data_IF_113012499764
#
_entry.id   IF_113012499764
#
_cell.length_a   1.000
_cell.length_b   1.000
_cell.length_c   1.000
_cell.angle_alpha   90.00
_cell.angle_beta   90.00
_cell.angle_gamma   90.00
#
_symmetry.space_group_name_H-M   'P 1'
#
loop_
_entity.id
_entity.type
_entity.pdbx_description
1 polymer ?
#
# COMPACT_ATOMS: atom_id res chain seq x y z
N UNK A 1 -7.44 -11.10 10.82
CA UNK A 1 -6.79 -10.53 9.91
C UNK A 1 -7.30 -10.11 8.78
N UNK A 2 -8.16 -9.15 7.64
CA UNK A 2 -8.62 -9.22 6.92
C UNK A 2 -7.40 -9.26 5.29
N UNK A 3 -7.95 -10.51 4.24
CA UNK A 3 -7.08 -10.52 3.28
C UNK A 3 -6.94 -8.87 2.45
N UNK A 4 -5.60 -8.86 2.00
CA UNK A 4 -5.57 -8.05 0.68
C UNK A 4 -6.40 -8.05 -0.56
N UNK A 5 -7.43 -6.88 -0.98
CA UNK A 5 -8.29 -6.96 -1.89
C UNK A 5 -6.74 -7.19 -3.29
N UNK A 6 -5.76 -6.84 -3.60
CA UNK A 6 -4.84 -7.10 -4.13
C UNK A 6 -3.60 -6.73 -3.53
N UNK A 7 -2.80 -8.05 -4.81
CA UNK A 7 -1.25 -7.33 -4.18
C UNK A 7 -0.09 -8.03 -5.22
N UNK A 8 0.49 -6.58 -4.96
CA UNK A 8 2.04 -6.41 -5.91
C UNK A 8 3.13 -6.32 -5.29
N UNK A 9 4.60 -6.26 -6.00
CA UNK A 9 5.52 -6.31 -5.43
C UNK A 9 6.17 -5.04 -6.23
N UNK A 10 7.27 -4.19 -5.76
CA UNK A 10 7.83 -3.67 -6.63
C UNK A 10 8.67 -3.97 -7.81
N UNK A 11 9.07 -3.41 -8.70
CA UNK A 11 10.48 -3.84 -9.68
C UNK A 11 11.45 -3.36 -9.19
N UNK A 12 12.59 -3.94 -10.25
CA UNK A 12 14.17 -3.67 -9.40
C UNK A 12 14.32 -2.21 -9.38
N UNK A 13 13.48 -1.13 -9.75
CA UNK A 13 13.59 0.28 -9.59
C UNK A 13 12.91 0.81 -8.71
N UNK A 14 11.83 0.37 -7.64
CA UNK A 14 11.01 0.43 -7.30
C UNK A 14 9.48 0.62 -7.14
N UNK A 15 9.17 0.25 -8.86
CA UNK A 15 8.01 1.04 -9.09
C UNK A 15 6.96 0.17 -8.83
N UNK A 16 5.77 0.57 -8.89
CA UNK A 16 4.81 -0.35 -9.21
C UNK A 16 3.31 0.31 -9.19
N UNK A 17 2.37 -0.50 -9.90
CA UNK A 17 1.33 -0.02 -10.11
C UNK A 17 0.20 -0.99 -9.22
N UNK A 18 -1.45 -0.57 -8.97
CA UNK A 18 -2.20 -1.47 -8.07
C UNK A 18 -3.17 -1.06 -8.43
N UNK A 19 -4.30 -2.19 -8.91
CA UNK A 19 -5.67 -2.10 -8.86
C UNK A 19 -6.39 -2.90 -8.65
N UNK A 20 -7.72 -2.81 -7.79
CA UNK A 20 -8.29 -3.85 -7.15
C UNK A 20 -9.90 -2.87 -6.62
N UNK A 21 -10.89 -4.02 -7.14
CA UNK A 21 -12.45 -3.65 -7.07
C UNK A 21 -13.41 -4.51 -6.25
N UNK A 22 -13.99 -4.10 -5.53
CA UNK A 22 -14.99 -4.84 -4.18
C UNK A 22 -16.10 -4.74 -4.39
N UNK A 23 -16.98 -5.48 -4.60
CA UNK A 23 -18.62 -4.94 -4.70
C UNK A 23 -19.14 -4.95 -3.47
N UNK A 24 -19.27 -3.42 -3.05
CA UNK A 24 -19.39 -2.96 -1.90
C UNK A 24 -19.87 -1.54 -1.76
N UNK A 25 -21.07 -1.06 -1.08
CA UNK A 25 -21.52 0.12 -0.91
C UNK A 25 -20.39 0.95 -0.16
N UNK A 26 -19.35 0.67 0.73
CA UNK A 26 -18.82 1.37 1.28
C UNK A 26 -17.24 1.12 0.80
N UNK A 27 -16.62 1.84 -0.03
CA UNK A 27 -15.24 1.33 -0.43
C UNK A 27 -14.18 2.51 0.18
N UNK A 28 -13.34 2.26 1.70
CA UNK A 28 -12.11 2.34 2.09
C UNK A 28 -11.19 2.42 2.24
N UNK A 29 -10.46 2.05 0.84
CA UNK A 29 -9.21 1.08 0.95
C UNK A 29 -8.13 2.43 1.15
N UNK A 30 -7.16 1.34 1.97
CA UNK A 30 -5.63 2.05 2.66
C UNK A 30 -4.76 0.89 1.25
N UNK A 31 -3.97 1.68 1.09
CA UNK A 31 -2.06 1.23 0.71
C UNK A 31 -1.57 0.28 2.20
N UNK A 32 -0.91 -0.81 1.79
CA UNK A 32 -0.30 -0.88 2.80
C UNK A 32 0.86 -1.61 1.89
N UNK A 33 2.09 -0.89 2.79
CA UNK A 33 3.83 -1.05 1.80
C UNK A 33 4.36 -2.33 3.09
N UNK A 34 4.79 -3.57 3.04
CA UNK A 34 5.38 -4.07 3.85
C UNK A 34 7.05 -3.92 2.92
N UNK A 35 7.55 -4.03 4.14
CA UNK A 35 9.42 -4.00 3.75
C UNK A 35 10.25 -4.40 4.79
N UNK A 36 11.43 -4.52 4.56
CA UNK A 36 12.91 -4.47 5.07
C UNK A 36 14.07 -3.81 5.23
N UNK A 37 13.81 -2.20 4.54
CA UNK A 37 14.15 -1.09 4.39
C UNK A 37 15.14 -1.39 5.88
N UNK A 38 16.48 -1.13 6.03
CA UNK A 38 17.09 -0.88 7.43
C UNK A 38 16.72 -1.94 8.31
N UNK A 39 16.78 -3.33 7.99
CA UNK A 39 16.09 -4.24 8.60
C UNK A 39 16.31 -5.52 8.20
N UNK A 40 17.51 -6.41 8.65
CA UNK A 40 17.43 -7.87 8.22
C UNK A 40 16.15 -8.71 8.56
N UNK A 41 16.16 -8.53 9.71
CA UNK A 41 15.11 -9.88 10.22
C UNK A 41 13.25 -9.11 10.37
N UNK A 42 13.40 -7.94 10.39
CA UNK A 42 11.57 -7.53 10.65
C UNK A 42 11.60 -6.75 9.59
N UNK A 43 9.69 -6.91 9.53
CA UNK A 43 9.32 -6.59 8.45
C UNK A 43 8.29 -4.88 8.96
N UNK A 44 9.07 -4.01 8.43
CA UNK A 44 8.10 -2.72 8.60
C UNK A 44 7.17 -2.63 7.60
N UNK A 45 6.08 -2.19 8.75
CA UNK A 45 4.58 -1.29 7.59
C UNK A 45 4.06 -0.38 7.71
N UNK A 46 4.05 0.17 6.45
CA UNK A 46 3.35 1.82 6.35
C UNK A 46 2.12 1.25 5.90
N UNK A 47 1.24 2.50 6.42
CA UNK A 47 -0.66 2.42 6.23
C UNK A 47 -0.46 4.36 5.38
N UNK A 48 -1.08 3.59 4.31
CA UNK A 48 -1.30 5.45 4.22
C UNK A 48 -3.12 5.02 3.26
N UNK A 49 -3.75 5.87 4.13
CA UNK A 49 -5.42 5.60 3.29
C UNK A 49 -5.18 6.42 2.19
N UNK A 50 -6.15 5.89 1.17
CA UNK A 50 -6.10 6.49 -0.66
C UNK A 50 -7.32 7.40 -0.66
N UNK A 51 -7.31 8.33 -0.69
CA UNK A 51 -8.42 9.76 -0.81
C UNK A 51 -9.19 9.21 -1.23
N UNK A 52 -10.31 9.62 -0.83
CA UNK A 52 -11.79 9.35 -1.42
C UNK A 52 -11.99 10.06 -2.94
N UNK A 53 -11.24 11.01 -3.71
CA UNK A 53 -10.94 11.32 -4.93
C UNK A 53 -10.39 10.18 -6.01
N UNK A 54 -9.98 9.25 -5.43
CA UNK A 54 -8.92 8.33 -6.53
C UNK A 54 -10.11 6.72 -6.16
N UNK A 55 -10.97 7.15 -5.31
CA UNK A 55 -12.09 5.80 -5.35
C UNK A 55 -13.34 6.18 -6.75
N UNK A 56 -13.06 4.96 -7.75
CA UNK A 56 -13.81 4.98 -8.92
C UNK A 56 -14.71 3.64 -8.60
N UNK A 57 -16.03 4.28 -9.02
CA UNK A 57 -16.86 3.45 -9.01
C UNK A 57 -16.65 2.25 -10.40
N UNK A 58 -17.54 1.17 -10.24
CA UNK A 58 -17.11 0.37 -11.58
C UNK A 58 -15.58 -0.63 -11.01
N UNK A 59 -14.99 -1.48 -11.92
CA UNK A 59 -14.04 -2.11 -12.42
C UNK A 59 -13.12 -1.20 -12.60
N UNK A 60 -13.12 -0.43 -13.43
CA UNK A 60 -12.38 0.30 -14.74
C UNK A 60 -11.40 1.57 -13.39
N UNK A 61 -10.29 1.57 -13.26
CA UNK A 61 -9.57 3.02 -13.16
C UNK A 61 -9.81 3.65 -13.94
N UNK A 62 -10.01 5.16 -13.36
CA UNK A 62 -10.22 6.16 -14.48
C UNK A 62 -9.19 6.85 -14.17
N UNK A 63 -8.53 7.00 -12.59
CA UNK A 63 -7.56 8.35 -12.25
C UNK A 63 -6.70 7.18 -11.53
N UNK A 64 -5.35 6.83 -11.57
CA UNK A 64 -4.45 6.68 -10.70
C UNK A 64 -3.67 7.52 -9.68
N UNK A 65 -3.99 7.15 -8.03
CA UNK A 65 -3.62 7.95 -7.22
C UNK A 65 -2.08 7.63 -7.54
N UNK A 66 -1.28 9.05 -8.24
CA UNK A 66 0.61 8.95 -7.41
C UNK A 66 0.83 9.32 -6.35
N UNK A 67 1.86 8.34 -5.71
CA UNK A 67 2.38 8.45 -4.41
C UNK A 67 3.78 9.46 -5.02
N UNK A 68 4.08 9.89 -5.68
CA UNK A 68 5.41 10.28 -5.91
C UNK A 68 6.48 9.16 -5.66
N UNK A 69 7.67 9.62 -5.33
CA UNK A 69 8.79 8.76 -4.75
C UNK A 69 8.56 9.10 -2.99
N UNK A 70 8.86 7.74 -2.64
CA UNK A 70 8.53 7.86 -0.92
C UNK A 70 9.69 7.02 -0.80
N UNK A 71 10.77 7.64 0.13
CA UNK A 71 11.73 7.02 0.66
C UNK A 71 11.81 5.81 1.52
N UNK A 72 11.37 4.67 1.51
CA UNK A 72 11.13 3.99 2.73
C UNK A 72 12.13 3.55 3.33
N UNK A 73 13.67 4.22 3.46
CA UNK A 73 14.47 4.32 4.59
C UNK A 73 14.01 5.16 5.69
N UNK A 74 13.28 5.84 5.41
CA UNK A 74 12.97 6.97 6.56
C UNK A 74 11.92 6.44 7.61
N UNK A 75 12.02 6.36 8.78
CA UNK A 75 11.22 5.88 9.91
C UNK A 75 10.01 7.07 9.97
N UNK A 76 8.23 6.12 9.42
CA UNK A 76 7.41 7.10 9.58
C UNK A 76 6.96 7.20 10.93
N UNK A 77 6.30 8.11 11.63
CA UNK A 77 5.80 7.83 12.84
C UNK A 77 4.49 6.78 12.74
N UNK A 78 3.35 6.56 12.05
CA UNK A 78 2.66 6.04 11.78
C UNK A 78 2.85 4.41 11.53
N UNK A 79 4.14 3.62 11.22
CA UNK A 79 4.75 2.51 10.69
C UNK A 79 4.78 2.09 12.29
N UNK A 80 4.42 0.80 11.71
CA UNK A 80 4.89 -0.39 12.80
C UNK A 80 5.77 -1.34 12.75
N UNK A 81 6.50 -2.18 13.34
CA UNK A 81 7.28 -3.29 13.46
C UNK A 81 6.76 -4.73 13.76
N UNK A 82 7.19 -5.40 12.79
CA UNK A 82 7.35 -6.98 13.26
C UNK A 82 7.95 -7.74 13.14
N UNK A 83 8.84 -8.51 14.22
CA UNK A 83 9.97 -9.53 14.20
C UNK A 83 9.22 -10.55 14.06
N UNK A 84 9.86 -11.45 13.24
CA UNK A 84 9.82 -13.39 13.86
C UNK A 84 10.20 -13.42 15.13
N UNK A 85 9.16 -13.80 15.98
CA UNK A 85 9.95 -15.02 17.15
C UNK A 85 11.03 -15.50 17.04
#
# INVERSE_FOLDING_TARGET
MKEPLMKTSTDREGRFVISGSLKTDTFDPSLRINHKCRSKICTRKVVLPIPSKYRNEGTVVREFYDLGIIDMKRKFVTESKMCPT
#
